data_IF_915665607973
#
_entry.id   IF_915665607973
#
_cell.length_a   1.000
_cell.length_b   1.000
_cell.length_c   1.000
_cell.angle_alpha   90.00
_cell.angle_beta   90.00
_cell.angle_gamma   90.00
#
_symmetry.space_group_name_H-M   'P 1'
#
loop_
_entity.id
_entity.type
_entity.pdbx_description
1 polymer ?
#
# COMPACT_ATOMS: atom_id res chain seq x y z
N UNK A 1 24.80 10.71 -29.40
CA UNK A 1 25.22 10.79 -30.75
C UNK A 1 25.37 12.56 -31.46
N UNK A 2 26.44 12.75 -32.34
CA UNK A 2 26.75 14.18 -32.07
C UNK A 2 25.85 14.61 -33.48
N UNK A 3 25.36 15.89 -33.12
CA UNK A 3 24.66 16.31 -34.22
C UNK A 3 25.00 16.49 -35.78
N UNK A 4 26.61 16.85 -35.23
CA UNK A 4 27.01 16.60 -36.57
C UNK A 4 27.36 15.80 -37.76
N UNK A 5 27.00 14.49 -36.96
CA UNK A 5 27.28 13.19 -38.02
C UNK A 5 26.03 13.11 -38.64
N UNK A 6 25.06 13.22 -38.14
CA UNK A 6 23.58 13.14 -38.83
C UNK A 6 23.29 14.20 -39.70
N UNK A 7 23.83 15.40 -39.79
CA UNK A 7 23.93 16.07 -41.11
C UNK A 7 24.95 16.07 -42.56
N UNK A 8 25.57 14.82 -42.33
CA UNK A 8 26.78 14.07 -43.20
C UNK A 8 26.35 13.16 -44.27
N UNK A 9 25.00 12.69 -43.48
CA UNK A 9 24.70 11.31 -43.74
C UNK A 9 23.63 11.62 -45.47
N UNK A 10 23.54 10.17 -46.35
CA UNK A 10 21.97 10.77 -47.13
C UNK A 10 21.07 10.67 -46.69
N UNK A 11 20.28 11.21 -47.29
CA UNK A 11 18.28 10.95 -46.87
C UNK A 11 18.04 10.03 -46.52
N UNK A 12 18.21 9.25 -47.06
CA UNK A 12 17.33 7.73 -46.79
C UNK A 12 18.38 7.67 -45.38
N UNK A 13 19.70 7.19 -45.60
CA UNK A 13 19.76 7.03 -43.85
C UNK A 13 19.19 7.96 -42.70
N UNK A 14 19.14 8.72 -42.69
CA UNK A 14 18.71 9.90 -41.93
C UNK A 14 17.24 9.58 -41.74
N UNK A 15 16.47 9.30 -42.46
CA UNK A 15 15.04 8.65 -42.39
C UNK A 15 14.76 7.59 -41.16
N UNK A 16 16.11 6.48 -41.90
CA UNK A 16 16.22 5.53 -41.38
C UNK A 16 16.26 5.45 -40.01
N UNK A 17 17.56 6.50 -39.67
CA UNK A 17 17.85 6.94 -38.18
C UNK A 17 16.89 7.36 -37.52
N UNK A 18 16.27 8.01 -37.81
CA UNK A 18 15.70 8.98 -37.45
C UNK A 18 14.52 8.18 -37.04
N UNK A 19 13.46 7.54 -37.82
CA UNK A 19 12.82 6.44 -37.54
C UNK A 19 12.88 5.58 -35.78
N UNK A 20 14.10 4.90 -36.14
CA UNK A 20 14.92 4.27 -35.30
C UNK A 20 15.07 4.68 -33.83
N UNK A 21 15.53 5.99 -33.71
CA UNK A 21 15.08 6.61 -32.48
C UNK A 21 14.12 7.21 -32.12
N UNK A 22 13.03 7.63 -33.17
CA UNK A 22 11.75 7.41 -32.84
C UNK A 22 11.11 6.26 -31.94
N UNK A 23 11.73 5.51 -32.41
CA UNK A 23 10.96 3.94 -31.78
C UNK A 23 11.25 3.46 -30.77
N UNK A 24 12.76 3.72 -30.79
CA UNK A 24 13.17 3.82 -29.21
C UNK A 24 12.88 4.44 -28.65
N UNK A 25 12.46 5.76 -28.35
CA UNK A 25 12.07 6.68 -27.28
C UNK A 25 10.70 6.15 -27.38
N UNK A 26 9.39 5.65 -27.91
CA UNK A 26 8.42 5.50 -28.10
C UNK A 26 8.43 3.87 -27.25
N UNK A 27 9.54 2.96 -27.24
CA UNK A 27 9.49 1.79 -26.28
C UNK A 27 9.90 2.58 -25.12
N UNK A 28 11.04 3.35 -24.80
CA UNK A 28 11.90 3.80 -23.37
C UNK A 28 10.24 4.37 -22.65
N UNK A 29 9.53 5.10 -23.48
CA UNK A 29 8.40 5.86 -22.85
C UNK A 29 7.43 4.88 -21.93
N UNK A 30 6.94 3.78 -22.98
CA UNK A 30 6.17 3.14 -22.49
C UNK A 30 6.62 2.11 -21.65
N UNK A 31 7.87 1.52 -21.82
CA UNK A 31 8.73 1.27 -20.51
C UNK A 31 8.85 1.37 -19.16
N UNK A 32 9.15 2.80 -19.15
CA UNK A 32 9.00 4.20 -18.35
C UNK A 32 7.59 4.36 -17.63
N UNK A 33 6.81 4.62 -18.74
CA UNK A 33 5.27 5.03 -17.83
C UNK A 33 4.50 3.41 -17.57
N UNK A 34 5.00 2.21 -17.65
CA UNK A 34 4.63 0.75 -17.07
C UNK A 34 5.38 0.53 -15.77
N UNK A 35 5.98 1.16 -15.66
CA UNK A 35 7.15 0.91 -14.88
C UNK A 35 6.46 1.75 -13.30
N UNK A 36 6.46 3.23 -13.94
CA UNK A 36 6.46 4.28 -13.05
C UNK A 36 4.81 4.50 -12.77
N UNK A 37 4.18 5.09 -12.14
CA UNK A 37 2.97 5.69 -11.68
C UNK A 37 2.77 7.15 -11.97
N UNK A 38 4.14 7.99 -11.83
CA UNK A 38 4.23 9.39 -12.35
C UNK A 38 4.43 9.36 -13.78
N UNK A 39 5.40 8.48 -13.75
CA UNK A 39 5.40 8.82 -15.33
C UNK A 39 4.36 8.86 -16.19
N UNK A 40 3.54 7.80 -15.81
CA UNK A 40 2.74 6.99 -16.66
C UNK A 40 1.23 8.63 -16.39
N UNK A 41 1.29 9.30 -15.34
CA UNK A 41 0.74 10.26 -15.22
C UNK A 41 0.89 11.46 -16.20
N UNK A 42 2.25 11.43 -16.14
CA UNK A 42 2.89 12.58 -17.16
C UNK A 42 2.46 12.58 -18.68
N UNK A 43 2.82 10.98 -18.81
CA UNK A 43 2.17 10.82 -20.07
C UNK A 43 0.66 11.03 -20.52
N UNK A 44 -0.09 10.48 -19.70
CA UNK A 44 -2.15 10.54 -20.01
C UNK A 44 -2.28 12.34 -19.54
N UNK A 45 -1.84 12.74 -19.13
CA UNK A 45 -1.93 14.14 -18.49
C UNK A 45 -0.87 15.10 -18.67
N UNK A 46 -0.98 15.75 -20.59
CA UNK A 46 0.23 16.64 -20.39
C UNK A 46 -0.43 18.14 -20.07
N UNK A 47 -1.07 18.65 -19.30
CA UNK A 47 -1.17 19.62 -18.60
C UNK A 47 -0.95 19.07 -16.64
N UNK A 48 -0.46 17.93 -16.51
CA UNK A 48 0.23 18.06 -15.17
C UNK A 48 1.57 18.61 -14.61
N UNK A 49 1.13 19.60 -13.56
CA UNK A 49 2.29 20.04 -12.73
C UNK A 49 3.05 19.53 -11.72
N UNK A 50 3.78 18.70 -11.88
CA UNK A 50 4.32 18.06 -10.76
C UNK A 50 5.15 18.58 -9.56
N UNK A 51 4.26 17.87 -8.53
CA UNK A 51 4.77 19.05 -6.99
C UNK A 51 5.62 17.81 -6.60
N UNK A 52 6.15 17.74 -5.21
CA UNK A 52 6.91 17.01 -4.08
C UNK A 52 5.94 16.38 -3.73
N UNK A 53 4.35 16.78 -2.94
CA UNK A 53 3.35 15.78 -3.04
C UNK A 53 2.81 14.61 -4.05
N UNK A 54 3.20 14.85 -5.35
CA UNK A 54 2.78 13.83 -5.80
C UNK A 54 3.74 13.14 -6.46
N UNK A 55 4.81 13.49 -6.14
CA UNK A 55 6.21 12.37 -6.10
C UNK A 55 6.04 11.32 -4.93
N UNK A 56 5.96 12.11 -3.57
CA UNK A 56 5.34 11.51 -2.58
C UNK A 56 3.91 10.07 -2.71
N UNK A 57 3.02 10.75 -3.26
CA UNK A 57 2.35 9.91 -3.50
C UNK A 57 2.30 8.67 -5.04
N UNK A 58 3.05 9.23 -5.48
CA UNK A 58 3.56 7.99 -6.51
C UNK A 58 4.44 7.45 -6.39
N UNK A 59 4.98 7.13 -5.46
CA UNK A 59 6.40 6.55 -4.64
C UNK A 59 5.40 5.55 -4.14
N UNK A 60 4.41 5.96 -2.89
CA UNK A 60 3.54 4.76 -2.19
C UNK A 60 2.73 4.09 -3.51
N UNK A 61 1.89 4.45 -4.20
CA UNK A 61 1.39 4.04 -5.53
C UNK A 61 2.46 2.57 -5.62
N UNK A 62 3.39 3.07 -6.38
CA UNK A 62 4.88 1.95 -7.44
C UNK A 62 4.87 0.96 -5.97
N UNK A 63 4.80 1.02 -5.11
CA UNK A 63 4.90 0.33 -3.51
C UNK A 63 3.93 -0.44 -3.49
N UNK A 64 2.84 0.14 -3.55
CA UNK A 64 1.92 -0.91 -3.46
C UNK A 64 1.38 -1.79 -4.64
N UNK A 65 1.81 -1.15 -5.79
CA UNK A 65 1.65 -1.70 -7.04
C UNK A 65 3.02 -3.07 -7.25
N UNK A 66 4.09 -2.88 -6.47
CA UNK A 66 5.35 -4.27 -6.13
C UNK A 66 4.87 -4.66 -5.19
N UNK A 67 4.15 -5.01 -4.40
CA UNK A 67 3.45 -5.78 -3.48
C UNK A 67 4.23 -5.86 -2.34
N UNK A 68 5.18 -5.11 -2.34
CA UNK A 68 6.05 -4.73 -1.04
C UNK A 68 5.87 -4.34 -0.10
N UNK A 69 4.33 -3.48 0.08
CA UNK A 69 4.11 -3.31 1.34
C UNK A 69 2.63 -3.18 1.32
N UNK A 70 1.67 -4.20 0.58
CA UNK A 70 0.34 -4.38 1.02
C UNK A 70 0.09 -4.85 2.32
N UNK A 71 0.47 -5.83 3.12
CA UNK A 71 0.19 -6.10 4.30
C UNK A 71 0.86 -5.66 5.14
N UNK A 72 1.94 -5.04 5.13
CA UNK A 72 2.51 -4.48 6.14
C UNK A 72 1.44 -3.14 6.81
N UNK A 73 0.91 -1.94 5.36
CA UNK A 73 0.61 -1.11 5.55
C UNK A 73 -0.92 -1.21 6.27
N UNK A 74 -1.99 -1.99 5.99
CA UNK A 74 -3.36 -2.34 5.03
C UNK A 74 -3.67 -2.99 6.23
N UNK A 75 -2.54 -4.26 6.89
CA UNK A 75 -2.84 -5.24 7.57
C UNK A 75 -2.35 -5.36 9.38
N UNK A 76 -1.36 -3.93 9.28
CA UNK A 76 -0.34 -4.07 10.40
C UNK A 76 -0.80 -2.49 10.90
N UNK A 77 0.15 -1.43 10.24
CA UNK A 77 -0.04 -0.09 10.53
C UNK A 77 -1.15 0.81 10.59
N UNK A 78 -1.75 0.21 9.33
CA UNK A 78 -3.31 1.06 9.19
C UNK A 78 -4.24 0.69 10.59
N UNK A 79 -4.66 -0.35 10.70
CA UNK A 79 -5.33 -0.74 11.83
C UNK A 79 -5.20 0.10 13.25
N UNK A 80 -3.42 -0.22 13.57
CA UNK A 80 -2.66 0.45 14.49
C UNK A 80 -3.32 2.05 15.03
N UNK A 81 -2.71 2.80 13.50
CA UNK A 81 -3.07 4.06 13.38
C UNK A 81 -4.58 4.24 13.67
N UNK A 82 -5.28 3.54 13.41
CA UNK A 82 -6.96 3.83 12.80
C UNK A 82 -7.56 3.94 14.48
N UNK A 83 -6.91 2.63 15.20
CA UNK A 83 -7.41 2.49 16.80
C UNK A 83 -6.84 3.77 17.46
N UNK A 84 -5.82 4.56 17.17
CA UNK A 84 -5.31 5.29 17.85
C UNK A 84 -5.90 6.85 17.84
N UNK A 85 -6.06 6.73 16.60
CA UNK A 85 -7.09 7.90 16.07
C UNK A 85 -8.71 8.16 16.64
N UNK A 86 -9.11 6.53 16.52
CA UNK A 86 -10.59 6.45 16.86
C UNK A 86 -10.66 5.01 17.74
N UNK A 87 -10.30 5.52 18.89
CA UNK A 87 -10.12 4.44 19.76
C UNK A 87 -10.85 3.56 20.39
N UNK A 88 -12.15 3.83 20.35
CA UNK A 88 -13.48 3.12 20.18
C UNK A 88 -14.17 2.74 19.41
N UNK A 89 -13.53 2.73 18.27
CA UNK A 89 -13.73 2.06 16.99
C UNK A 89 -13.69 0.35 16.98
N UNK A 90 -14.68 -0.20 16.35
CA UNK A 90 -14.51 -1.35 15.87
C UNK A 90 -13.85 -1.74 14.39
N UNK A 91 -12.65 -2.49 14.71
CA UNK A 91 -11.82 -3.38 13.41
C UNK A 91 -11.59 -4.57 13.25
N UNK A 92 -12.52 -5.12 12.32
CA UNK A 92 -12.44 -6.94 11.81
C UNK A 92 -11.44 -6.50 10.71
N UNK A 93 -10.38 -7.78 11.21
CA UNK A 93 -9.29 -8.32 10.06
C UNK A 93 -9.71 -10.01 9.47
N UNK A 94 -9.26 -9.75 8.20
CA UNK A 94 -9.86 -11.57 7.87
C UNK A 94 -8.53 -11.77 6.99
N UNK A 95 -7.86 -12.65 6.77
CA UNK A 95 -7.03 -13.30 5.89
C UNK A 95 -7.49 -14.67 5.37
N UNK A 96 -7.00 -15.41 4.12
CA UNK A 96 -7.06 -16.70 4.19
C UNK A 96 -7.55 -17.62 4.92
N UNK A 97 -6.41 -18.28 5.84
CA UNK A 97 -6.69 -18.58 7.08
C UNK A 97 -6.31 -17.94 8.40
N UNK A 98 -7.19 -18.11 9.51
CA UNK A 98 -7.19 -18.07 10.92
C UNK A 98 -5.83 -17.75 11.60
N UNK A 99 -4.88 -18.36 11.38
CA UNK A 99 -3.48 -18.15 11.62
C UNK A 99 -2.87 -17.02 11.08
N UNK A 100 -3.12 -16.74 9.99
CA UNK A 100 -2.69 -15.98 9.47
C UNK A 100 -3.21 -14.43 9.85
N UNK A 101 -4.63 -14.46 10.13
CA UNK A 101 -5.75 -13.08 10.35
C UNK A 101 -4.69 -12.85 12.14
N UNK A 102 -4.50 -14.00 12.44
CA UNK A 102 -4.23 -13.76 14.45
C UNK A 102 -2.67 -13.30 13.97
N UNK A 103 -2.03 -13.72 13.23
CA UNK A 103 -0.73 -13.42 13.02
C UNK A 103 -0.74 -11.89 12.74
N UNK A 104 -1.64 -10.90 12.37
CA UNK A 104 -1.37 -9.96 12.01
C UNK A 104 -2.14 -9.44 13.45
N UNK A 105 -3.58 -9.80 13.67
CA UNK A 105 -3.72 -8.94 14.84
C UNK A 105 -2.57 -8.93 16.39
N UNK A 106 -1.57 -9.95 16.36
CA UNK A 106 -0.87 -10.09 17.19
C UNK A 106 0.17 -9.03 16.75
N UNK A 107 0.75 -8.58 15.48
CA UNK A 107 1.70 -7.27 15.49
C UNK A 107 0.57 -6.20 15.70
N UNK A 108 -0.22 -5.82 15.14
CA UNK A 108 -1.30 -4.54 15.70
C UNK A 108 -1.29 -4.55 17.33
N UNK A 109 -1.31 -5.23 17.97
CA UNK A 109 -1.78 -5.50 19.39
C UNK A 109 -0.33 -5.11 19.56
N UNK A 110 0.97 -6.11 19.02
CA UNK A 110 2.19 -5.37 19.95
C UNK A 110 2.77 -4.08 19.69
N UNK A 111 2.35 -3.17 18.58
CA UNK A 111 2.15 -2.17 18.36
C UNK A 111 1.53 -1.36 18.88
N UNK A 112 0.21 -1.47 19.14
CA UNK A 112 -0.64 -0.46 20.25
C UNK A 112 -0.02 -0.80 21.87
N UNK A 113 0.51 -1.86 22.19
CA UNK A 113 1.23 -2.11 23.51
C UNK A 113 2.66 -1.50 23.32
N UNK A 114 3.54 -0.60 22.43
CA UNK A 114 4.82 -0.43 22.49
C UNK A 114 4.99 1.25 22.95
N UNK A 115 5.85 1.66 23.56
CA UNK A 115 6.37 2.74 23.95
C UNK A 115 6.36 3.67 23.19
N UNK A 116 6.93 3.44 21.66
CA UNK A 116 6.22 4.59 20.69
C UNK A 116 5.45 4.67 20.06
N UNK A 117 4.18 3.57 20.13
CA UNK A 117 2.90 4.11 20.43
C UNK A 117 2.05 4.64 21.20
N UNK A 118 2.32 4.75 22.51
CA UNK A 118 1.96 5.31 23.86
C UNK A 118 2.79 7.05 23.86
N UNK A 119 3.74 7.01 22.92
CA UNK A 119 4.69 8.53 22.56
C UNK A 119 3.61 9.14 21.90
N UNK A 120 2.77 8.66 20.44
CA UNK A 120 1.77 9.36 19.69
C UNK A 120 0.60 9.43 20.35
N UNK A 121 -0.17 8.11 20.77
CA UNK A 121 -1.24 8.10 21.49
C UNK A 121 -1.77 8.06 23.22
N UNK A 122 -0.94 8.78 23.96
CA UNK A 122 -0.85 8.70 25.35
C UNK A 122 -1.91 8.14 26.04
N UNK A 123 -3.11 8.39 25.38
CA UNK A 123 -4.44 7.70 25.95
C UNK A 123 -4.99 6.74 25.42
N UNK A 124 -4.33 5.94 24.47
CA UNK A 124 -4.76 4.64 24.12
C UNK A 124 -3.70 3.63 24.24
N UNK A 125 -4.22 2.59 25.13
CA UNK A 125 -3.53 1.63 25.25
C UNK A 125 -4.41 0.07 25.43
N UNK A 126 -3.76 -0.87 25.53
CA UNK A 126 -4.67 -2.24 25.40
C UNK A 126 -5.35 -2.90 26.87
N UNK A 127 -6.63 -3.18 26.54
CA UNK A 127 -7.43 -3.36 28.07
C UNK A 127 -6.63 -4.82 28.96
N UNK A 128 -6.71 -4.20 29.96
CA UNK A 128 -5.83 -5.65 30.75
C UNK A 128 -6.45 -7.03 30.48
N UNK A 129 -7.70 -7.46 30.57
CA UNK A 129 -7.90 -8.26 29.84
C UNK A 129 -8.09 -8.93 28.62
N UNK A 130 -7.34 -8.05 27.45
CA UNK A 130 -6.89 -7.93 26.40
C UNK A 130 -5.78 -9.03 25.83
N UNK A 131 -5.79 -10.01 26.72
CA UNK A 131 -4.47 -10.84 25.87
C UNK A 131 -4.35 -11.99 24.96
N UNK A 132 -5.15 -12.04 24.25
CA UNK A 132 -5.47 -13.03 23.11
C UNK A 132 -5.42 -12.38 22.08
N UNK A 133 -4.25 -12.81 20.77
CA UNK A 133 -3.12 -12.22 19.43
C UNK A 133 -4.92 -11.89 18.53
N UNK A 134 -5.76 -12.90 18.55
CA UNK A 134 -6.86 -12.94 17.28
C UNK A 134 -7.66 -11.74 18.19
N UNK A 135 -8.44 -11.59 19.42
CA UNK A 135 -9.39 -10.89 19.69
C UNK A 135 -8.55 -10.03 20.89
N UNK A 136 -8.72 -8.35 20.92
CA UNK A 136 -8.32 -7.40 22.19
C UNK A 136 -9.18 -6.53 21.80
N UNK A 137 -9.08 -5.57 23.06
CA UNK A 137 -10.10 -4.40 22.96
C UNK A 137 -9.07 -3.30 23.84
N UNK A 138 -9.21 -2.22 23.01
CA UNK A 138 -8.73 -0.72 23.76
C UNK A 138 -9.22 -0.56 25.19
N UNK A 139 -8.76 0.34 26.01
CA UNK A 139 -8.85 0.63 27.01
C UNK A 139 -10.24 1.68 27.54
N UNK A 140 -10.29 2.47 25.94
CA UNK A 140 -11.94 3.02 26.19
C UNK A 140 -13.09 1.91 24.88
N UNK A 141 -12.98 1.02 25.13
CA UNK A 141 -14.50 -0.12 24.36
C UNK A 141 -13.93 -0.43 22.78
N UNK A 142 -12.96 0.39 21.91
CA UNK A 142 -12.47 -0.31 20.60
C UNK A 142 -12.45 -2.08 20.75
N UNK A 143 -12.62 -2.50 19.61
CA UNK A 143 -12.41 -3.97 19.46
C UNK A 143 -12.01 -4.24 18.32
N UNK A 144 -10.49 -5.15 18.43
CA UNK A 144 -9.95 -5.93 17.15
C UNK A 144 -10.52 -7.24 17.10
N UNK A 145 -10.56 -7.70 16.22
CA UNK A 145 -10.86 -8.94 16.05
C UNK A 145 -10.47 -9.80 14.95
N UNK A 146 -9.01 -10.86 14.74
CA UNK A 146 -8.84 -11.27 13.60
C UNK A 146 -9.88 -12.61 13.27
N UNK A 147 -10.30 -12.66 11.96
CA UNK A 147 -10.69 -14.23 11.42
C UNK A 147 -10.33 -14.56 10.51
N UNK A 148 -10.00 -15.92 10.04
CA UNK A 148 -10.31 -16.06 8.97
C UNK A 148 -10.98 -16.45 8.03
N UNK A 149 -11.03 -16.58 6.78
CA UNK A 149 -11.92 -16.05 6.03
C UNK A 149 -13.01 -17.84 5.72
N UNK A 150 -14.41 -17.54 6.15
CA UNK A 150 -15.62 -18.82 6.49
C UNK A 150 -15.51 -18.83 8.15
N UNK A 151 -15.05 -17.89 9.01
CA UNK A 151 -15.13 -17.84 10.58
C UNK A 151 -16.63 -17.08 10.77
N UNK A 152 -17.39 -17.19 11.80
CA UNK A 152 -18.06 -16.80 12.25
C UNK A 152 -17.78 -15.13 12.58
N UNK A 153 -18.67 -14.32 12.11
CA UNK A 153 -18.49 -13.00 12.11
C UNK A 153 -19.97 -12.34 12.40
N UNK A 154 -20.95 -13.52 12.52
CA UNK A 154 -22.61 -12.70 12.81
C UNK A 154 -22.84 -12.29 13.91
N UNK A 155 -23.17 -10.95 13.56
CA UNK A 155 -23.81 -10.15 14.76
C UNK A 155 -22.13 -9.78 15.69
N UNK A 156 -21.67 -9.38 14.81
CA UNK A 156 -20.15 -8.34 15.16
C UNK A 156 -20.60 -7.00 14.13
N UNK A 157 -20.33 -6.28 14.49
CA UNK A 157 -20.12 -4.58 13.94
C UNK A 157 -19.01 -4.37 13.46
N UNK A 158 -18.39 -3.85 12.42
CA UNK A 158 -17.28 -3.14 12.51
C UNK A 158 -17.50 -1.66 11.96
N UNK A 159 -16.27 -0.74 12.54
CA UNK A 159 -16.23 0.55 11.76
C UNK A 159 -15.42 0.29 10.54
N UNK A 160 -14.46 -0.71 10.01
CA UNK A 160 -13.81 -1.13 9.07
C UNK A 160 -13.31 -2.56 9.27
N UNK A 161 -13.69 -2.72 7.87
CA UNK A 161 -13.49 -4.55 7.69
C UNK A 161 -11.96 -4.63 6.79
N UNK A 162 -10.83 -5.02 7.25
CA UNK A 162 -9.82 -5.40 6.40
C UNK A 162 -9.52 -6.66 5.86
N UNK A 163 -9.42 -6.50 4.64
CA UNK A 163 -9.50 -8.09 4.11
C UNK A 163 -8.00 -8.09 3.28
N UNK A 164 -7.60 -9.05 4.14
CA UNK A 164 -6.22 -9.28 3.06
C UNK A 164 -5.53 -10.61 2.66
N UNK A 165 -5.88 -10.98 1.26
CA UNK A 165 -5.16 -12.21 1.13
C UNK A 165 -6.73 -13.42 1.11
N UNK A 166 -7.86 -13.22 0.43
CA UNK A 166 -8.68 -14.02 1.05
C UNK A 166 -9.01 -15.07 0.28
N UNK A 167 -7.44 -15.39 -0.58
CA UNK A 167 -7.88 -16.88 -1.49
C UNK A 167 -6.68 -17.40 -1.15
N UNK A 168 -6.57 -18.58 -1.17
CA UNK A 168 -5.03 -19.46 -1.45
C UNK A 168 -4.38 -18.89 -2.59
N UNK A 169 -3.35 -18.73 -2.84
CA UNK A 169 -2.65 -19.30 -4.32
C UNK A 169 -2.63 -20.72 -4.09
N UNK A 170 -3.49 -21.04 -5.57
CA UNK A 170 -3.39 -22.27 -5.58
C UNK A 170 -1.94 -22.84 -6.91
#
# INVERSE_FOLDING_TARGET
MNPKILDTLPVDEKREILGLIEELNAARMREGSQGDFLEFVKEVWPAFIEGNHHRVMADAFNRIASGALKSEFASHLFPAWYLGRFPDRKVIQTAHTAELAVGFGRKVRNLVGSEDYAKIFPGVYLSADSKAAGRWNTNVGGDYFAIGVGGAVTGKGADILIVDDPHSEQ
#
